data_IF_308079169777
#
_entry.id   IF_308079169777
#
_cell.length_a   1.000
_cell.length_b   1.000
_cell.length_c   1.000
_cell.angle_alpha   90.00
_cell.angle_beta   90.00
_cell.angle_gamma   90.00
#
_symmetry.space_group_name_H-M   'P 1'
#
loop_
_entity.id
_entity.type
_entity.pdbx_description
1 polymer ?
#
# COMPACT_ATOMS: atom_id res chain seq x y z
N UNK A 1 -7.68 12.85 8.45
CA UNK A 1 -7.84 11.23 8.00
C UNK A 1 -8.79 11.56 6.82
N UNK A 2 -8.23 10.68 5.66
CA UNK A 2 -9.22 10.72 4.59
C UNK A 2 -10.52 10.08 4.71
N UNK A 3 -11.61 10.75 4.19
CA UNK A 3 -13.00 10.50 4.16
C UNK A 3 -13.35 9.35 3.33
N UNK A 4 -12.56 8.79 3.09
CA UNK A 4 -12.74 7.63 2.14
C UNK A 4 -11.79 6.40 2.00
N UNK A 5 -11.17 6.40 3.26
CA UNK A 5 -9.71 5.75 3.23
C UNK A 5 -8.93 5.31 1.91
N UNK A 6 -8.77 6.62 1.06
CA UNK A 6 -7.63 6.92 0.16
C UNK A 6 -6.66 6.95 0.32
N UNK A 7 -5.29 6.49 0.13
CA UNK A 7 -4.72 7.90 -0.01
C UNK A 7 -4.43 7.86 -1.41
N UNK A 8 -3.86 9.38 -1.92
CA UNK A 8 -3.89 10.67 -2.80
C UNK A 8 -2.89 11.04 -3.01
N UNK A 9 -2.19 11.28 -3.95
CA UNK A 9 -1.32 12.10 -4.45
C UNK A 9 -1.68 13.35 -4.53
N UNK A 10 -0.76 13.88 -3.72
CA UNK A 10 -1.22 15.53 -3.93
C UNK A 10 -0.37 16.22 -5.22
N UNK A 11 0.52 15.73 -5.67
CA UNK A 11 0.68 16.14 -6.96
C UNK A 11 0.03 15.95 -7.94
N UNK A 12 -0.61 14.31 -8.38
CA UNK A 12 -1.78 14.10 -9.29
C UNK A 12 -3.11 14.25 -9.47
N UNK A 13 -3.24 14.82 -7.84
CA UNK A 13 -4.85 13.87 -7.36
C UNK A 13 -5.44 12.89 -7.60
N UNK A 14 -4.42 11.80 -8.18
CA UNK A 14 -4.65 10.40 -8.04
C UNK A 14 -4.58 9.85 -6.59
N UNK A 15 -5.35 8.42 -6.83
CA UNK A 15 -5.11 7.50 -5.69
C UNK A 15 -4.71 5.94 -6.23
N UNK A 16 -4.02 5.87 -5.19
CA UNK A 16 -3.13 3.74 -4.72
C UNK A 16 -4.19 3.11 -4.88
N UNK A 17 -3.95 2.34 -5.71
CA UNK A 17 -4.88 1.10 -6.30
C UNK A 17 -3.88 0.29 -6.65
N UNK A 18 -5.25 -1.32 -5.58
CA UNK A 18 -4.08 -2.57 -6.14
C UNK A 18 -5.06 -3.57 -6.47
N UNK A 19 -5.43 -3.78 -7.60
CA UNK A 19 -6.35 -4.73 -8.17
C UNK A 19 -6.28 -6.45 -8.16
N UNK A 20 -4.88 -6.33 -7.98
CA UNK A 20 -4.42 -7.78 -8.09
C UNK A 20 -3.89 -8.12 -6.70
N UNK A 21 -5.15 -8.95 -5.89
CA UNK A 21 -5.03 -9.53 -4.55
C UNK A 21 -3.92 -10.75 -3.86
N UNK A 22 -2.88 -10.55 -4.78
CA UNK A 22 -1.77 -11.29 -4.51
C UNK A 22 -0.50 -10.57 -4.10
N UNK A 23 0.45 -11.63 -4.12
CA UNK A 23 2.04 -11.11 -3.62
C UNK A 23 2.49 -10.51 -5.03
N UNK A 24 3.54 -9.63 -5.16
CA UNK A 24 3.81 -9.05 -6.23
C UNK A 24 2.53 -8.65 -7.37
N UNK A 25 1.28 -8.22 -6.40
CA UNK A 25 0.32 -7.60 -7.04
C UNK A 25 0.63 -6.53 -7.40
N UNK A 26 0.36 -5.77 -8.31
CA UNK A 26 0.37 -4.31 -9.37
C UNK A 26 -0.14 -2.88 -8.41
N UNK A 27 0.92 -2.52 -7.90
CA UNK A 27 0.34 -1.24 -7.29
C UNK A 27 0.85 -0.20 -8.16
N UNK A 28 -0.27 0.88 -8.45
CA UNK A 28 -0.43 2.17 -9.29
C UNK A 28 -1.02 3.14 -8.79
N UNK A 29 -1.37 4.52 -9.26
CA UNK A 29 -1.83 5.62 -9.42
C UNK A 29 -3.33 5.65 -10.72
N UNK A 30 -4.11 5.38 -9.58
CA UNK A 30 -5.73 5.73 -10.42
C UNK A 30 -6.81 7.12 -10.28
N UNK A 31 -7.31 7.15 -11.16
CA UNK A 31 -8.53 8.32 -10.80
C UNK A 31 -9.04 7.96 -9.68
N UNK A 32 -9.25 8.56 -8.37
CA UNK A 32 -10.04 8.56 -7.16
C UNK A 32 -11.54 8.28 -7.52
N UNK A 33 -11.82 6.76 -7.21
CA UNK A 33 -13.10 7.05 -7.43
C UNK A 33 -13.34 6.06 -5.74
N UNK A 34 -14.75 6.47 -5.15
CA UNK A 34 -14.94 6.85 -3.64
C UNK A 34 -15.74 5.21 -3.48
N UNK A 35 -16.16 4.59 -4.04
CA UNK A 35 -16.38 3.02 -3.71
C UNK A 35 -15.92 2.06 -4.47
N UNK A 36 -14.10 2.31 -5.10
CA UNK A 36 -13.31 1.55 -5.23
C UNK A 36 -12.82 0.96 -4.50
N UNK A 37 -13.02 -0.42 -3.65
CA UNK A 37 -12.54 -1.33 -3.32
C UNK A 37 -10.83 -1.57 -3.47
N UNK A 38 -10.61 -1.31 -4.01
CA UNK A 38 -9.08 -1.84 -5.06
C UNK A 38 -7.87 -0.20 -4.05
N UNK A 39 -8.90 0.64 -3.71
CA UNK A 39 -7.98 2.24 -3.45
C UNK A 39 -8.25 2.50 -1.96
N UNK A 40 -9.06 1.56 -0.95
CA UNK A 40 -8.98 1.53 0.09
C UNK A 40 -7.79 0.83 1.08
N UNK A 41 -7.19 1.81 1.61
CA UNK A 41 -6.18 1.40 2.59
C UNK A 41 -6.06 1.99 4.29
N UNK A 42 -5.66 1.45 4.87
CA UNK A 42 -5.33 1.53 6.40
C UNK A 42 -3.80 1.63 7.16
N UNK A 43 -3.99 2.72 7.70
CA UNK A 43 -2.41 3.32 8.40
C UNK A 43 -2.64 2.30 9.57
N UNK A 44 -1.80 0.94 10.05
CA UNK A 44 -1.78 0.24 11.18
C UNK A 44 -0.98 1.40 11.89
N UNK A 45 -1.32 2.02 12.83
CA UNK A 45 -0.96 3.22 14.17
C UNK A 45 0.70 2.53 14.40
N UNK A 46 0.28 1.48 14.79
CA UNK A 46 1.38 0.50 15.84
C UNK A 46 2.61 0.37 14.66
N UNK A 47 2.57 -0.09 13.77
CA UNK A 47 3.72 -0.68 12.66
C UNK A 47 4.54 -0.08 11.47
N UNK A 48 3.03 1.51 11.58
CA UNK A 48 3.10 2.42 10.62
C UNK A 48 3.14 1.61 9.18
N UNK A 49 2.08 0.51 8.68
CA UNK A 49 1.99 -0.37 7.68
C UNK A 49 0.59 0.22 7.16
N UNK A 50 0.51 0.75 5.89
CA UNK A 50 -0.28 0.84 5.01
C UNK A 50 -0.96 -0.55 4.50
N UNK A 51 -1.80 -0.95 5.10
CA UNK A 51 -2.35 -2.17 5.35
C UNK A 51 -3.45 -2.29 3.84
N UNK A 52 -3.76 -2.66 2.94
CA UNK A 52 -5.34 -2.81 1.97
C UNK A 52 -6.51 -3.46 3.09
N UNK A 53 -7.62 -2.50 2.38
CA UNK A 53 -9.02 -3.24 3.46
C UNK A 53 -9.62 -4.32 3.00
N UNK A 54 -9.39 -4.42 1.37
CA UNK A 54 -10.62 -5.43 0.95
C UNK A 54 -9.36 -6.52 0.52
N UNK A 55 -8.41 -6.94 0.04
CA UNK A 55 -7.40 -8.03 -0.10
C UNK A 55 -6.68 -7.96 1.47
N UNK A 56 -7.18 -8.42 2.26
CA UNK A 56 -6.88 -8.92 4.23
C UNK A 56 -5.55 -9.84 3.90
N UNK A 57 -4.80 -9.30 4.89
CA UNK A 57 -3.82 -10.00 4.85
C UNK A 57 -2.39 -9.09 4.36
N UNK A 58 -2.45 -7.87 3.37
CA UNK A 58 -1.87 -7.18 1.96
C UNK A 58 -1.09 -6.11 2.82
N UNK A 59 -0.42 -5.76 2.47
CA UNK A 59 0.51 -4.31 2.42
C UNK A 59 0.83 -4.00 1.42
N UNK A 60 1.26 -2.40 1.39
CA UNK A 60 1.93 -1.84 0.90
C UNK A 60 3.46 -2.28 1.26
N UNK A 61 4.02 -2.75 -0.30
CA UNK A 61 6.16 -2.90 -0.44
C UNK A 61 6.13 -2.50 -1.50
N UNK A 62 7.53 -3.09 -1.11
CA UNK A 62 8.60 -2.12 -2.60
C UNK A 62 9.43 -3.76 -2.76
N UNK A 63 9.79 -4.42 -3.79
CA UNK A 63 10.44 -5.08 -4.00
C UNK A 63 11.99 -4.79 -4.40
N UNK A 64 13.15 -5.24 -3.60
CA UNK A 64 14.79 -4.51 -4.11
C UNK A 64 15.31 -5.73 -5.03
N UNK A 65 14.47 -6.42 -5.48
CA UNK A 65 15.10 -7.39 -6.88
C UNK A 65 14.32 -6.89 -8.04
N UNK A 66 13.14 -6.10 -8.17
CA UNK A 66 12.92 -5.01 -8.87
C UNK A 66 13.30 -3.97 -8.90
N UNK A 67 14.34 -3.02 -8.61
CA UNK A 67 14.46 -1.87 -8.29
C UNK A 67 13.74 -1.10 -7.65
N UNK A 68 13.51 -1.37 -6.37
CA UNK A 68 12.18 -1.30 -5.40
C UNK A 68 10.80 -1.37 -5.90
N UNK A 69 10.81 -1.87 -6.81
CA UNK A 69 9.10 -1.16 -7.51
C UNK A 69 8.13 -1.53 -6.37
N UNK A 70 7.38 -0.86 -5.99
CA UNK A 70 5.82 -0.73 -5.12
C UNK A 70 5.20 -1.64 -5.83
N UNK A 71 4.85 -2.35 -4.68
CA UNK A 71 4.03 -3.61 -4.72
C UNK A 71 2.92 -4.11 -3.81
N UNK A 72 2.20 -4.58 -3.87
CA UNK A 72 0.64 -5.94 -3.00
C UNK A 72 1.96 -6.93 -2.42
N UNK A 73 2.02 -6.92 -1.32
CA UNK A 73 2.63 -8.41 -0.63
C UNK A 73 1.98 -8.44 0.39
N UNK A 74 2.49 -10.22 1.22
CA UNK A 74 2.25 -9.99 2.31
C UNK A 74 2.55 -9.40 3.35
N UNK A 75 1.54 -8.94 4.56
CA UNK A 75 2.36 -7.97 5.41
C UNK A 75 3.11 -8.74 6.25
N UNK A 76 4.90 -8.46 6.07
CA UNK A 76 5.76 -9.26 7.26
C UNK A 76 5.05 -8.87 8.54
N UNK A 77 5.61 -9.46 9.29
CA UNK A 77 5.49 -9.57 10.77
C UNK A 77 6.36 -8.51 11.52
N UNK A 78 7.25 -8.10 10.77
CA UNK A 78 8.09 -7.07 11.72
C UNK A 78 7.92 -5.52 11.18
N UNK A 79 8.07 -4.75 12.16
CA UNK A 79 8.36 -3.34 12.19
C UNK A 79 9.83 -3.22 11.58
N UNK A 80 9.97 -2.30 11.00
CA UNK A 80 11.21 -2.30 10.05
C UNK A 80 12.21 -2.33 11.54
N UNK A 81 13.20 -2.94 11.88
CA UNK A 81 13.98 -2.22 12.98
C UNK A 81 14.97 -1.27 12.20
N UNK A 82 14.33 -0.15 12.72
CA UNK A 82 15.60 1.11 12.70
C UNK A 82 16.70 0.66 13.34
N UNK A 83 17.65 -0.12 12.55
CA UNK A 83 18.60 0.00 12.74
C UNK A 83 19.88 -0.91 11.70
N UNK A 84 20.89 -0.46 11.41
CA UNK A 84 22.25 -0.95 11.66
C UNK A 84 22.64 -1.09 9.93
N UNK A 85 23.56 -0.35 9.38
CA UNK A 85 24.57 -0.96 8.95
C UNK A 85 24.50 -0.57 7.17
N UNK A 86 25.00 0.44 7.11
CA UNK A 86 26.25 1.09 5.75
C UNK A 86 26.42 2.84 6.53
#
# INVERSE_FOLDING_TARGET
HSANQQVRSKSSDRCLDAYQGWDGGIVHLYRCLDGEANQKWALESSTGKLKHVTHKGFCLDTDPAQNNKVQLYGCSPKTMPINSGA
#
